data_IF_417893747531
#
_entry.id   IF_417893747531
#
_cell.length_a   1.000
_cell.length_b   1.000
_cell.length_c   1.000
_cell.angle_alpha   90.00
_cell.angle_beta   90.00
_cell.angle_gamma   90.00
#
_symmetry.space_group_name_H-M   'P 1'
#
loop_
_entity.id
_entity.type
_entity.pdbx_description
1 polymer ?
#
# COMPACT_ATOMS: atom_id res chain seq x y z
N UNK A 1 120.78 74.11 -1.90
CA UNK A 1 120.45 73.28 -0.07
C UNK A 1 119.42 74.45 0.53
N UNK A 2 118.08 74.15 0.33
CA UNK A 2 116.94 74.54 1.63
C UNK A 2 116.32 72.90 1.97
N UNK A 3 116.72 72.90 2.89
CA UNK A 3 116.14 71.03 2.99
C UNK A 3 115.25 70.60 2.97
N UNK A 4 114.41 69.86 2.41
CA UNK A 4 113.57 68.97 2.34
C UNK A 4 113.71 68.08 3.39
N UNK A 5 113.11 68.86 4.75
CA UNK A 5 113.05 68.41 6.06
C UNK A 5 111.67 68.83 6.07
N UNK A 6 110.58 68.21 5.47
CA UNK A 6 109.24 67.37 6.00
C UNK A 6 110.06 66.34 7.08
N UNK A 7 109.27 66.94 8.35
CA UNK A 7 109.89 65.61 9.18
C UNK A 7 109.11 64.35 8.80
N UNK A 8 109.54 63.39 8.79
CA UNK A 8 108.83 62.21 8.34
C UNK A 8 107.43 61.89 9.46
N UNK A 9 107.24 62.53 10.41
CA UNK A 9 106.16 62.60 10.95
C UNK A 9 105.29 63.72 10.64
N UNK A 10 105.66 64.95 9.59
CA UNK A 10 104.82 65.13 8.72
C UNK A 10 104.14 65.30 7.91
N UNK A 11 104.92 64.26 7.01
CA UNK A 11 104.85 63.35 5.66
C UNK A 11 103.88 62.19 5.93
N UNK A 12 103.89 61.10 6.96
CA UNK A 12 103.25 60.38 8.25
C UNK A 12 101.68 61.15 8.35
N UNK A 13 101.93 61.96 8.99
CA UNK A 13 100.43 62.74 9.31
C UNK A 13 99.62 63.23 8.40
N UNK A 14 99.75 63.78 7.28
CA UNK A 14 99.20 64.27 6.13
C UNK A 14 99.04 63.12 5.44
N UNK A 15 99.54 61.75 5.34
CA UNK A 15 99.21 60.80 4.63
C UNK A 15 97.91 59.51 5.79
N UNK A 16 98.26 59.50 6.80
CA UNK A 16 97.19 59.06 7.76
C UNK A 16 95.79 59.74 7.41
N UNK A 17 96.33 61.14 7.07
CA UNK A 17 94.81 62.15 7.17
C UNK A 17 93.94 62.12 6.16
N UNK A 18 94.35 62.07 4.79
CA UNK A 18 94.36 61.38 3.52
C UNK A 18 93.57 60.08 3.72
N UNK A 19 94.23 59.34 4.03
CA UNK A 19 93.80 58.00 4.30
C UNK A 19 92.60 57.49 4.89
N UNK A 20 92.05 58.37 6.34
CA UNK A 20 91.28 58.75 6.89
C UNK A 20 89.86 59.44 6.33
N UNK A 21 90.30 60.47 5.33
CA UNK A 21 88.88 61.10 4.68
C UNK A 21 88.87 59.71 3.40
N UNK A 22 89.38 59.36 2.70
CA UNK A 22 89.22 58.33 2.04
C UNK A 22 88.67 57.13 2.58
N UNK A 23 89.02 56.65 3.54
CA UNK A 23 87.98 55.53 4.48
C UNK A 23 86.62 56.31 5.14
N UNK A 24 86.89 57.41 5.48
CA UNK A 24 85.30 58.05 5.81
C UNK A 24 84.36 58.17 4.22
N UNK A 25 84.99 59.00 3.25
CA UNK A 25 84.13 58.75 1.62
C UNK A 25 83.89 57.22 1.54
N UNK A 26 84.45 56.24 1.72
CA UNK A 26 84.27 54.72 1.07
C UNK A 26 83.26 54.32 1.92
N UNK A 27 83.38 54.51 3.31
CA UNK A 27 82.13 54.63 4.05
C UNK A 27 80.55 55.10 3.76
N UNK A 28 80.48 56.31 3.64
CA UNK A 28 79.56 57.02 3.13
C UNK A 28 78.59 56.03 1.94
N UNK A 29 79.63 56.22 1.15
CA UNK A 29 78.99 55.63 -0.31
C UNK A 29 78.85 54.28 0.32
N UNK A 30 79.60 53.24 0.81
CA UNK A 30 78.93 52.10 1.27
C UNK A 30 77.54 52.21 2.13
N UNK A 31 77.60 53.08 2.79
CA UNK A 31 76.20 53.31 3.17
C UNK A 31 75.27 53.75 2.39
N UNK A 32 75.37 54.81 1.26
CA UNK A 32 74.64 54.85 0.58
C UNK A 32 73.94 53.69 -0.43
N UNK A 33 75.16 52.74 -0.98
CA UNK A 33 75.12 51.39 -1.62
C UNK A 33 74.08 50.88 -1.12
N UNK A 34 73.96 50.54 0.22
CA UNK A 34 73.77 49.89 1.31
C UNK A 34 72.11 50.04 1.78
N UNK A 35 71.34 51.75 1.35
CA UNK A 35 70.46 51.89 1.55
C UNK A 35 69.47 51.76 -0.05
N UNK A 36 70.50 51.89 -1.35
CA UNK A 36 69.88 51.64 -2.87
C UNK A 36 69.53 50.47 -2.82
N UNK A 37 70.44 49.41 -1.82
CA UNK A 37 70.62 48.13 -1.81
C UNK A 37 68.34 47.40 -1.09
N UNK A 38 68.42 48.33 0.05
CA UNK A 38 67.47 48.39 0.73
C UNK A 38 66.47 48.66 -0.19
N UNK A 39 66.42 49.65 -0.24
CA UNK A 39 64.83 50.41 -1.30
C UNK A 39 64.68 49.34 -2.31
N UNK A 40 65.53 48.65 -2.97
CA UNK A 40 65.43 48.10 -4.15
C UNK A 40 64.58 46.84 -3.71
N UNK A 41 64.87 45.67 -2.60
CA UNK A 41 64.40 44.75 -2.27
C UNK A 41 63.18 45.60 -1.75
N UNK A 42 62.62 46.66 -1.24
CA UNK A 42 61.43 46.68 -0.53
C UNK A 42 60.87 47.06 -1.88
N UNK A 43 61.14 48.04 -2.97
CA UNK A 43 60.49 47.82 -4.20
C UNK A 43 59.65 46.79 -4.79
N UNK A 44 60.98 45.50 -4.95
CA UNK A 44 60.70 43.98 -5.68
C UNK A 44 59.31 43.60 -4.43
N UNK A 45 59.32 43.96 -3.36
CA UNK A 45 58.30 43.39 -2.22
C UNK A 45 57.06 43.56 -2.61
N UNK A 46 56.70 45.11 -3.00
CA UNK A 46 56.03 46.05 -2.94
C UNK A 46 55.74 45.95 -4.30
N UNK A 47 56.09 45.83 -5.72
CA UNK A 47 55.61 44.88 -7.00
C UNK A 47 54.86 43.78 -6.82
N UNK A 48 55.66 42.15 -5.84
CA UNK A 48 54.90 41.47 -5.52
C UNK A 48 53.69 41.58 -5.15
N UNK A 49 53.63 42.12 -3.52
CA UNK A 49 52.22 42.60 -3.43
C UNK A 49 51.10 43.42 -4.01
N UNK A 50 51.42 44.09 -4.79
CA UNK A 50 50.52 44.55 -5.37
C UNK A 50 50.07 43.84 -7.09
N UNK A 51 51.05 43.38 -7.45
CA UNK A 51 50.36 41.66 -8.74
C UNK A 51 49.53 40.68 -7.98
N UNK A 52 50.03 40.19 -6.40
CA UNK A 52 48.87 39.24 -5.82
C UNK A 52 47.49 40.26 -5.25
N UNK A 53 47.85 41.53 -5.16
CA UNK A 53 46.48 42.22 -4.68
C UNK A 53 45.41 42.43 -5.48
N UNK A 54 46.06 42.50 -6.75
CA UNK A 54 45.36 42.70 -8.92
C UNK A 54 45.22 41.20 -8.51
N UNK A 55 45.52 40.04 -8.96
CA UNK A 55 45.23 38.87 -8.78
C UNK A 55 43.77 38.89 -7.77
N UNK A 56 44.28 38.94 -6.72
CA UNK A 56 42.94 38.74 -5.34
C UNK A 56 41.26 39.32 -6.32
N UNK A 57 41.71 40.99 -6.36
CA UNK A 57 40.72 41.74 -7.05
C UNK A 57 39.67 40.90 -8.51
N UNK A 58 40.94 40.40 -8.89
CA UNK A 58 40.18 39.43 -10.36
C UNK A 58 38.89 38.43 -9.67
N UNK A 59 39.91 37.55 -8.59
CA UNK A 59 39.90 36.53 -8.09
C UNK A 59 37.90 37.19 -7.59
N UNK A 60 38.36 37.83 -6.46
CA UNK A 60 36.85 38.52 -5.55
C UNK A 60 35.90 38.91 -7.33
N UNK A 61 35.73 39.23 -8.04
CA UNK A 61 35.04 39.76 -9.17
C UNK A 61 34.67 38.64 -9.76
N UNK A 62 35.65 37.52 -10.07
CA UNK A 62 34.58 36.16 -10.23
C UNK A 62 34.09 35.58 -9.90
N UNK A 63 34.07 35.46 -8.37
CA UNK A 63 33.33 34.94 -7.54
C UNK A 63 32.13 35.88 -7.22
N UNK A 64 32.20 36.79 -7.11
CA UNK A 64 30.62 37.41 -7.23
C UNK A 64 29.87 37.67 -8.28
N UNK A 65 30.28 37.35 -9.77
CA UNK A 65 30.13 37.22 -10.86
C UNK A 65 29.09 36.07 -10.73
N UNK A 66 29.86 34.86 -10.18
CA UNK A 66 29.47 33.63 -9.93
C UNK A 66 28.35 33.39 -8.73
N UNK A 67 28.44 34.23 -7.74
CA UNK A 67 27.83 34.42 -6.69
C UNK A 67 26.18 35.10 -6.94
N UNK A 68 26.22 35.92 -8.19
CA UNK A 68 25.01 36.33 -9.11
C UNK A 68 24.51 35.72 -10.06
N UNK A 69 25.14 34.67 -10.31
CA UNK A 69 24.24 33.83 -11.31
C UNK A 69 23.55 32.56 -10.52
N UNK A 70 24.61 31.93 -9.38
CA UNK A 70 24.14 31.18 -8.32
C UNK A 70 22.50 31.58 -7.68
N UNK A 71 22.82 32.73 -7.37
CA UNK A 71 21.53 33.31 -6.78
C UNK A 71 20.61 33.78 -7.39
N UNK A 72 20.74 33.71 -8.94
CA UNK A 72 19.54 34.15 -10.12
C UNK A 72 19.26 32.58 -10.24
N UNK A 73 19.82 31.26 -10.07
CA UNK A 73 19.36 29.87 -10.64
C UNK A 73 18.86 29.74 -9.28
N UNK A 74 18.74 30.05 -8.24
CA UNK A 74 18.13 29.58 -6.59
C UNK A 74 16.55 30.66 -6.71
N UNK A 75 16.95 31.72 -6.95
CA UNK A 75 15.36 32.41 -7.00
C UNK A 75 14.96 32.16 -8.23
N UNK A 76 15.05 31.40 -9.25
CA UNK A 76 14.09 30.91 -10.35
C UNK A 76 13.70 29.01 -10.13
N UNK A 77 14.87 28.91 -9.22
CA UNK A 77 14.15 27.04 -8.48
C UNK A 77 12.97 27.65 -7.97
N UNK A 78 12.94 28.97 -6.74
CA UNK A 78 12.07 29.17 -5.84
C UNK A 78 10.54 29.39 -6.34
N UNK A 79 10.96 30.24 -8.08
CA UNK A 79 9.31 30.48 -8.71
C UNK A 79 9.22 29.21 -9.18
N UNK A 80 9.64 28.26 -9.62
CA UNK A 80 9.59 27.75 -10.07
C UNK A 80 8.59 26.74 -9.33
N UNK A 81 8.93 26.42 -8.14
CA UNK A 81 8.43 25.27 -6.94
C UNK A 81 7.43 25.93 -6.49
N UNK A 82 7.03 27.46 -6.44
CA UNK A 82 5.89 27.90 -6.13
C UNK A 82 5.20 27.85 -7.16
N UNK A 83 5.00 27.48 -8.89
CA UNK A 83 4.62 27.48 -9.63
C UNK A 83 3.72 25.92 -9.34
N UNK A 84 4.63 25.18 -9.36
CA UNK A 84 4.79 24.14 -9.33
C UNK A 84 3.96 23.60 -8.27
N UNK A 85 3.73 24.14 -6.99
CA UNK A 85 2.92 23.66 -6.19
C UNK A 85 1.53 24.46 -6.09
N UNK A 86 0.97 25.25 -6.50
CA UNK A 86 0.23 25.88 -7.01
C UNK A 86 -0.95 25.28 -7.85
N UNK A 87 -0.01 24.81 -8.75
CA UNK A 87 -0.42 23.95 -9.92
C UNK A 87 -1.04 22.31 -9.23
N UNK A 88 -0.07 21.69 -8.45
CA UNK A 88 -0.91 20.63 -7.75
C UNK A 88 -1.38 20.60 -6.87
N UNK A 89 -1.73 21.50 -6.18
CA UNK A 89 -2.70 22.01 -5.04
C UNK A 89 -4.00 22.15 -6.05
N UNK A 90 -4.14 22.97 -7.37
CA UNK A 90 -4.94 23.36 -7.51
C UNK A 90 -5.40 21.82 -8.55
N UNK A 91 -4.93 21.16 -8.97
CA UNK A 91 -4.99 19.87 -9.93
C UNK A 91 -5.52 18.76 -8.34
N UNK A 92 -5.10 18.77 -7.31
CA UNK A 92 -5.29 17.69 -6.31
C UNK A 92 -6.89 18.32 -6.15
N UNK A 93 -7.04 19.35 -5.49
CA UNK A 93 -8.34 19.81 -5.35
C UNK A 93 -9.50 19.57 -6.43
N UNK A 94 -8.88 19.90 -7.52
CA UNK A 94 -10.16 19.42 -8.94
C UNK A 94 -10.40 17.90 -8.71
N UNK A 95 -9.34 16.90 -8.40
CA UNK A 95 -9.52 15.67 -8.59
C UNK A 95 -10.39 15.34 -7.45
N UNK A 96 -10.24 15.59 -6.26
CA UNK A 96 -10.83 15.25 -5.08
C UNK A 96 -12.19 15.95 -5.14
N UNK A 97 -12.52 17.28 -5.73
CA UNK A 97 -13.63 17.52 -6.04
C UNK A 97 -14.74 16.23 -7.23
N UNK A 98 -14.31 16.02 -7.85
CA UNK A 98 -14.85 15.02 -9.02
C UNK A 98 -15.06 13.55 -8.11
N UNK A 99 -14.24 13.45 -6.98
CA UNK A 99 -14.76 11.81 -6.50
C UNK A 99 -15.70 12.24 -5.43
N UNK A 100 -16.82 11.38 -5.66
CA UNK A 100 -18.33 11.69 -4.64
C UNK A 100 -17.92 10.74 -3.59
N UNK A 101 -17.69 11.61 -2.33
CA UNK A 101 -17.72 11.22 -0.99
C UNK A 101 -18.55 9.77 -0.40
N UNK A 102 -19.73 10.55 -1.15
CA UNK A 102 -21.14 9.21 -1.01
C UNK A 102 -20.30 8.32 -1.69
N UNK A 103 -20.25 7.88 -2.50
CA UNK A 103 -19.90 6.71 -3.05
C UNK A 103 -18.61 5.94 -2.30
N UNK A 104 -17.51 6.79 -1.98
CA UNK A 104 -16.67 6.81 -1.21
C UNK A 104 -16.79 6.01 0.08
N UNK A 105 -18.21 6.53 0.36
CA UNK A 105 -18.50 6.18 2.03
C UNK A 105 -19.46 5.13 1.80
N UNK A 106 -20.25 4.67 0.54
CA UNK A 106 -20.85 3.75 0.30
C UNK A 106 -20.07 2.08 0.09
N UNK A 107 -18.67 2.64 -0.19
CA UNK A 107 -18.61 1.45 -0.70
C UNK A 107 -17.84 0.92 0.68
N UNK A 108 -16.78 2.05 1.46
CA UNK A 108 -16.54 1.93 2.36
C UNK A 108 -16.79 0.90 3.01
N UNK A 109 -18.46 1.32 3.64
CA UNK A 109 -19.29 0.81 4.51
C UNK A 109 -19.73 -0.66 3.86
N UNK A 110 -19.64 -0.63 2.41
CA UNK A 110 -20.40 -2.49 2.16
C UNK A 110 -19.22 -3.16 2.59
N UNK A 111 -17.94 -2.52 2.29
CA UNK A 111 -16.90 -3.48 2.75
C UNK A 111 -16.71 -3.97 4.01
N UNK A 112 -17.07 -2.34 5.08
CA UNK A 112 -16.73 -3.04 6.54
C UNK A 112 -17.93 -4.01 7.42
N UNK A 113 -19.31 -3.56 6.86
CA UNK A 113 -20.06 -4.21 7.60
C UNK A 113 -20.42 -4.64 8.72
N UNK A 114 -19.87 -3.50 9.93
CA UNK A 114 -20.23 -3.83 11.32
C UNK A 114 -21.12 -2.98 12.08
N UNK A 115 -22.04 -3.69 12.27
CA UNK A 115 -23.07 -2.94 13.34
C UNK A 115 -22.80 -2.19 14.13
N UNK A 116 -21.43 -1.81 14.61
CA UNK A 116 -21.09 -1.16 15.50
C UNK A 116 -20.22 -0.14 15.16
N UNK A 117 -19.82 0.14 13.43
CA UNK A 117 -18.77 1.15 13.86
C UNK A 117 -19.40 1.81 12.14
N UNK A 118 -20.00 2.56 12.02
CA UNK A 118 -20.54 2.99 10.85
C UNK A 118 -19.64 4.47 10.37
N UNK A 119 -18.92 4.73 9.35
CA UNK A 119 -19.18 6.17 9.31
C UNK A 119 -20.32 6.46 8.37
N UNK A 120 -20.65 7.74 9.19
CA UNK A 120 -21.83 8.32 8.52
C UNK A 120 -21.08 8.96 7.35
N UNK A 121 -20.39 9.57 7.01
CA UNK A 121 -19.44 10.28 6.24
C UNK A 121 -18.29 10.79 5.82
N UNK A 122 -17.35 10.18 5.21
CA UNK A 122 -16.57 11.17 5.02
C UNK A 122 -16.05 12.33 4.22
N UNK A 123 -15.18 12.75 5.07
CA UNK A 123 -14.95 14.73 4.50
C UNK A 123 -13.17 14.26 4.05
N UNK A 124 -13.29 14.59 2.79
CA UNK A 124 -12.00 14.33 1.97
C UNK A 124 -11.41 15.63 1.43
N UNK A 125 -10.88 16.53 2.33
CA UNK A 125 -10.57 17.55 1.42
C UNK A 125 -9.04 17.99 1.13
N UNK A 126 -8.56 18.83 0.42
CA UNK A 126 -7.25 19.54 0.33
C UNK A 126 -7.20 20.44 1.75
N UNK A 127 -6.57 19.97 2.37
CA UNK A 127 -5.89 21.13 3.25
C UNK A 127 -4.94 22.01 2.61
N UNK A 128 -5.34 23.32 2.47
CA UNK A 128 -5.01 24.44 2.09
C UNK A 128 -4.08 25.43 2.98
N UNK A 129 -4.65 25.42 4.23
CA UNK A 129 -4.33 25.54 5.35
C UNK A 129 -2.59 25.89 5.03
N UNK A 130 -1.76 25.52 4.87
CA UNK A 130 -0.91 25.79 4.59
C UNK A 130 0.32 25.46 3.09
N UNK A 131 -0.10 26.49 2.41
CA UNK A 131 0.55 26.89 1.15
C UNK A 131 2.29 25.55 0.46
N UNK A 132 2.86 25.52 2.06
CA UNK A 132 4.25 25.05 2.16
C UNK A 132 4.24 23.74 1.80
N UNK A 133 3.12 23.16 2.19
CA UNK A 133 3.19 21.44 2.56
C UNK A 133 1.34 21.01 2.29
N UNK A 134 0.99 21.00 1.20
CA UNK A 134 -0.16 20.52 0.76
C UNK A 134 -0.27 19.37 1.20
N UNK A 135 -1.26 19.00 1.67
CA UNK A 135 -2.03 17.79 2.58
C UNK A 135 -3.62 17.80 2.22
N UNK A 136 -3.94 16.07 2.33
CA UNK A 136 -5.18 15.81 2.05
C UNK A 136 -5.64 15.75 3.75
N UNK A 137 -6.69 16.52 4.13
CA UNK A 137 -7.29 15.80 5.46
C UNK A 137 -8.25 14.50 4.91
N UNK A 138 -8.15 13.71 6.01
CA UNK A 138 -9.24 12.83 5.92
C UNK A 138 -10.19 13.05 7.53
N UNK A 139 -11.14 12.99 7.25
CA UNK A 139 -11.97 13.42 8.18
C UNK A 139 -12.97 12.48 8.03
N UNK A 140 -13.77 11.64 9.37
CA UNK A 140 -15.14 10.84 9.36
C UNK A 140 -15.80 11.60 10.14
N UNK A 141 -17.46 11.56 10.08
CA UNK A 141 -18.64 11.67 10.92
C UNK A 141 -18.88 10.56 11.58
N UNK A 142 -18.42 10.40 12.49
CA UNK A 142 -19.34 8.53 13.14
C UNK A 142 -20.43 8.68 13.67
N UNK A 143 -21.22 7.58 12.89
CA UNK A 143 -22.63 7.53 13.26
C UNK A 143 -23.33 7.49 14.13
N UNK A 144 -24.48 8.20 14.30
CA UNK A 144 -25.16 8.56 16.31
C UNK A 144 -24.44 9.59 16.71
N UNK A 145 -23.22 9.78 16.56
CA UNK A 145 -22.76 10.60 17.19
C UNK A 145 -22.21 12.19 16.96
N UNK A 146 -22.66 12.83 15.07
CA UNK A 146 -22.50 13.58 14.43
C UNK A 146 -21.29 14.38 14.85
N UNK A 147 -20.15 13.51 15.54
CA UNK A 147 -18.45 13.82 15.72
C UNK A 147 -17.77 13.24 14.60
N UNK A 148 -17.19 14.35 14.21
CA UNK A 148 -16.02 15.06 13.70
C UNK A 148 -14.34 14.46 13.71
N UNK A 149 -14.45 13.63 13.61
CA UNK A 149 -12.41 12.86 13.93
C UNK A 149 -11.93 13.15 12.76
N UNK A 150 -10.50 12.97 13.01
CA UNK A 150 -9.48 12.54 11.93
C UNK A 150 -9.51 10.90 11.25
N UNK A 151 -10.00 10.54 10.39
CA UNK A 151 -9.90 9.05 10.02
C UNK A 151 -8.65 8.58 10.31
N UNK A 152 -7.05 9.23 10.24
CA UNK A 152 -5.81 8.70 10.07
C UNK A 152 -5.49 8.15 11.41
N UNK A 153 -6.25 8.99 12.18
CA UNK A 153 -6.04 8.61 13.65
C UNK A 153 -6.65 7.80 14.30
N UNK A 154 -7.82 7.33 13.70
CA UNK A 154 -9.26 6.06 14.68
C UNK A 154 -9.35 5.34 13.89
N UNK A 155 -8.83 5.15 12.45
CA UNK A 155 -9.18 3.42 11.55
C UNK A 155 -7.84 2.88 11.72
N UNK A 156 -8.41 1.56 11.80
CA UNK A 156 -7.23 0.60 12.00
C UNK A 156 -6.67 0.58 10.42
N UNK A 157 -5.23 -0.07 10.37
CA UNK A 157 -5.06 -0.47 9.38
C UNK A 157 -4.88 -0.83 7.90
N UNK A 158 -6.25 -2.10 8.52
CA UNK A 158 -7.24 -2.61 7.70
C UNK A 158 -8.26 -1.56 7.00
N UNK A 159 -9.09 -0.81 7.87
CA UNK A 159 -10.10 0.27 7.62
C UNK A 159 -9.21 1.10 6.74
N UNK A 160 -8.20 1.70 7.19
CA UNK A 160 -7.44 2.39 6.22
C UNK A 160 -6.99 2.09 4.73
N UNK A 161 -7.25 0.57 4.36
CA UNK A 161 -6.91 0.17 3.04
C UNK A 161 -8.30 0.01 2.41
N UNK A 162 -9.34 -0.18 3.23
CA UNK A 162 -10.65 -0.71 2.91
C UNK A 162 -11.42 1.01 2.46
N UNK A 163 -10.45 1.85 3.10
CA UNK A 163 -11.21 3.66 2.62
C UNK A 163 -10.19 3.77 1.10
N UNK A 164 -8.97 2.97 1.46
CA UNK A 164 -8.10 3.72 0.00
C UNK A 164 -8.33 2.61 -1.15
N UNK A 165 -9.13 1.52 -0.86
CA UNK A 165 -9.80 0.70 -2.08
C UNK A 165 -11.11 1.50 -2.57
N UNK A 166 -12.13 2.13 -1.80
CA UNK A 166 -13.35 3.00 -1.59
C UNK A 166 -12.98 4.20 -2.43
N UNK A 167 -11.90 4.92 -2.30
CA UNK A 167 -11.41 6.10 -2.91
C UNK A 167 -11.13 5.84 -4.69
N UNK A 168 -10.01 4.51 -4.64
CA UNK A 168 -9.73 4.60 -5.79
C UNK A 168 -11.14 3.77 -6.95
N UNK A 169 -11.79 3.15 -6.49
CA UNK A 169 -13.27 2.81 -7.05
C UNK A 169 -14.30 3.97 -7.61
N UNK A 170 -13.88 4.80 -6.35
CA UNK A 170 -15.23 5.60 -6.60
C UNK A 170 -14.62 6.68 -7.82
N UNK A 171 -13.11 6.90 -7.75
CA UNK A 171 -12.41 7.57 -8.63
C UNK A 171 -12.40 6.76 -9.52
N UNK A 172 -12.35 5.64 -9.89
CA UNK A 172 -12.74 5.16 -11.82
C UNK A 172 -14.19 5.51 -11.67
N UNK A 173 -15.14 5.02 -11.31
CA UNK A 173 -16.70 5.83 -11.76
C UNK A 173 -16.61 6.89 -11.89
N UNK A 174 -15.81 8.15 -11.22
CA UNK A 174 -16.27 9.21 -11.89
C UNK A 174 -15.13 9.39 -12.55
N UNK A 175 -14.52 8.55 -13.60
CA UNK A 175 -14.07 8.95 -14.74
C UNK A 175 -14.62 8.68 -15.94
N UNK A 176 -15.33 9.91 -17.01
CA UNK A 176 -16.20 9.16 -18.10
C UNK A 176 -15.26 8.46 -19.00
N UNK A 177 -13.83 9.14 -19.27
CA UNK A 177 -12.89 8.43 -19.88
C UNK A 177 -12.36 6.80 -19.56
N UNK A 178 -12.81 6.33 -18.47
CA UNK A 178 -12.35 5.17 -17.90
C UNK A 178 -12.27 3.88 -18.76
N UNK A 179 -11.75 3.19 -18.50
CA UNK A 179 -11.12 1.22 -19.32
C UNK A 179 -12.41 1.07 -18.84
N UNK A 180 -12.98 0.40 -19.37
CA UNK A 180 -14.10 -1.26 -19.28
C UNK A 180 -13.44 -2.38 -18.40
N UNK A 181 -12.56 -2.44 -18.02
CA UNK A 181 -11.84 -2.86 -17.28
C UNK A 181 -10.79 -2.21 -15.65
N UNK A 182 -10.55 -3.24 -14.32
CA UNK A 182 -10.19 -2.97 -13.36
C UNK A 182 -9.50 -4.51 -13.20
N UNK A 183 -7.86 -4.07 -12.99
CA UNK A 183 -6.80 -5.23 -12.67
C UNK A 183 -6.73 -4.54 -11.21
N UNK A 184 -6.53 -5.41 -10.09
CA UNK A 184 -6.50 -5.25 -8.96
C UNK A 184 -5.33 -6.68 -8.25
N UNK A 185 -4.02 -6.32 -8.01
CA UNK A 185 -3.34 -6.84 -7.29
C UNK A 185 -3.75 -7.28 -5.74
N UNK A 186 -3.72 -8.53 -5.46
CA UNK A 186 -3.26 -8.77 -3.75
C UNK A 186 -4.63 -7.89 -3.16
N UNK A 187 -6.02 -7.88 -3.54
CA UNK A 187 -6.67 -7.05 -2.92
C UNK A 187 -6.90 -7.05 -1.38
N UNK A 188 -6.35 -7.78 -0.63
CA UNK A 188 -6.71 -8.78 0.55
C UNK A 188 -5.45 -8.12 1.73
N UNK A 189 -4.60 -7.73 1.37
CA UNK A 189 -3.60 -7.64 1.80
C UNK A 189 -4.12 -6.77 3.97
N UNK A 190 -4.01 -7.58 4.85
CA UNK A 190 -4.27 -7.27 6.04
C UNK A 190 -5.87 -7.29 6.71
N UNK A 191 -7.27 -7.78 5.58
CA UNK A 191 -8.18 -7.46 6.01
C UNK A 191 -8.59 -8.91 6.50
N UNK A 192 -9.27 -8.95 7.31
CA UNK A 192 -9.65 -9.93 8.29
C UNK A 192 -10.72 -10.69 7.73
N UNK A 193 -11.04 -11.85 7.85
CA UNK A 193 -12.13 -13.14 7.00
C UNK A 193 -13.12 -12.50 6.79
N UNK A 194 -13.45 -11.56 7.28
CA UNK A 194 -14.93 -11.09 7.76
C UNK A 194 -15.48 -9.94 6.18
N UNK A 195 -14.55 -8.99 6.47
CA UNK A 195 -14.12 -7.95 5.63
C UNK A 195 -13.59 -8.54 4.29
N UNK A 196 -13.33 -10.02 4.27
CA UNK A 196 -12.56 -11.15 2.84
C UNK A 196 -14.17 -10.85 2.32
N UNK A 197 -15.05 -11.75 3.16
CA UNK A 197 -16.75 -12.31 2.09
C UNK A 197 -17.50 -10.45 1.53
N UNK A 198 -17.47 -9.26 2.43
CA UNK A 198 -18.19 -8.93 1.98
C UNK A 198 -17.48 -7.83 0.85
N UNK A 199 -15.99 -7.80 0.93
CA UNK A 199 -15.32 -7.55 -0.61
C UNK A 199 -15.56 -7.88 -1.59
N UNK A 200 -15.08 -10.03 -1.62
CA UNK A 200 -16.11 -10.63 -2.93
C UNK A 200 -17.24 -10.20 -3.18
N UNK A 201 -18.47 -9.76 -2.65
CA UNK A 201 -19.74 -9.84 -3.08
C UNK A 201 -19.62 -8.59 -3.13
N UNK A 202 -18.72 -6.34 -3.06
CA UNK A 202 -18.81 -5.88 -4.00
C UNK A 202 -17.75 -6.07 -4.87
N UNK A 203 -16.83 -6.95 -4.99
CA UNK A 203 -16.17 -7.31 -6.30
C UNK A 203 -17.17 -8.01 -7.59
N UNK A 204 -18.33 -8.39 -7.37
CA UNK A 204 -19.43 -9.07 -8.00
C UNK A 204 -19.94 -8.00 -8.19
N UNK A 205 -20.61 -7.44 -7.54
CA UNK A 205 -20.75 -6.41 -7.99
C UNK A 205 -20.03 -5.18 -9.01
N UNK A 206 -19.24 -5.04 -8.51
CA UNK A 206 -18.33 -4.48 -9.44
C UNK A 206 -17.91 -4.65 -11.14
N UNK A 207 -17.64 -6.03 -11.13
CA UNK A 207 -17.70 -7.01 -12.24
C UNK A 207 -18.94 -7.21 -12.75
N UNK A 208 -20.04 -7.26 -12.65
CA UNK A 208 -21.31 -6.54 -13.55
C UNK A 208 -21.34 -5.03 -14.07
N UNK A 209 -20.29 -4.21 -14.10
CA UNK A 209 -20.20 -3.08 -14.47
C UNK A 209 -19.07 -2.67 -15.20
N UNK A 210 -17.66 -3.57 -14.90
CA UNK A 210 -16.27 -3.28 -15.20
C UNK A 210 -15.79 -5.21 -15.28
N UNK A 211 -15.00 -5.27 -16.30
CA UNK A 211 -14.17 -6.40 -16.26
C UNK A 211 -13.13 -6.18 -15.44
N UNK A 212 -13.24 -7.51 -14.44
CA UNK A 212 -12.08 -7.40 -13.34
C UNK A 212 -11.49 -8.23 -13.56
N UNK A 213 -9.97 -8.20 -13.38
CA UNK A 213 -8.79 -9.30 -13.46
C UNK A 213 -8.12 -9.09 -12.28
N UNK A 214 -8.56 -9.83 -10.90
CA UNK A 214 -7.92 -10.36 -9.66
C UNK A 214 -7.00 -11.50 -9.74
N UNK A 215 -5.73 -10.72 -8.70
CA UNK A 215 -4.35 -11.58 -8.52
C UNK A 215 -4.29 -11.67 -6.98
N UNK A 216 -4.30 -13.06 -6.96
CA UNK A 216 -3.63 -12.78 -5.58
C UNK A 216 -2.96 -14.75 -5.20
N UNK A 217 -2.57 -13.85 -4.35
CA UNK A 217 -0.86 -15.32 -3.60
C UNK A 217 -2.40 -16.13 -2.69
N UNK A 218 -3.25 -15.42 -1.80
CA UNK A 218 -3.78 -16.24 -1.09
C UNK A 218 -5.37 -16.76 -1.52
N UNK A 219 -4.18 -18.77 -1.05
CA UNK A 219 -5.47 -19.66 -1.87
C UNK A 219 -6.45 -19.43 -1.36
N UNK A 220 -7.09 -19.36 0.14
CA UNK A 220 -7.74 -19.06 0.79
C UNK A 220 -9.31 -18.22 -0.11
N UNK A 221 -8.35 -17.22 -0.12
CA UNK A 221 -9.58 -15.86 -0.69
C UNK A 221 -9.47 -16.50 -2.40
N UNK A 222 -8.76 -17.44 -2.93
CA UNK A 222 -9.14 -17.63 -4.05
C UNK A 222 -9.89 -18.66 -4.20
N UNK A 223 -10.24 -19.70 -3.47
CA UNK A 223 -11.18 -20.72 -3.32
C UNK A 223 -12.88 -20.46 -2.63
N UNK A 224 -12.39 -19.13 -2.20
CA UNK A 224 -13.72 -18.20 -1.76
C UNK A 224 -14.18 -17.59 -2.67
N UNK A 225 -13.95 -16.79 -3.60
CA UNK A 225 -14.04 -16.01 -4.76
C UNK A 225 -14.78 -16.75 -6.17
N UNK A 226 -13.34 -18.17 -6.20
CA UNK A 226 -14.49 -19.05 -7.10
C UNK A 226 -15.33 -19.86 -6.65
N UNK A 227 -15.83 -20.27 -5.09
CA UNK A 227 -17.22 -20.73 -4.77
C UNK A 227 -18.66 -19.67 -5.00
N UNK A 228 -17.76 -18.24 -4.79
CA UNK A 228 -19.15 -17.61 -4.64
C UNK A 228 -19.39 -16.86 -6.42
N UNK A 229 -18.44 -16.85 -6.87
CA UNK A 229 -18.73 -16.25 -8.58
C UNK A 229 -18.97 -18.02 -9.20
N UNK A 230 -19.56 -19.23 -8.88
CA UNK A 230 -19.29 -20.23 -9.40
C UNK A 230 -20.85 -19.92 -10.49
N UNK A 231 -20.37 -19.79 -11.74
CA UNK A 231 -21.67 -19.41 -12.54
C UNK A 231 -20.59 -18.65 -14.22
N UNK A 232 -21.03 -18.61 -15.27
CA UNK A 232 -20.57 -18.40 -16.60
C UNK A 232 -20.17 -17.67 -16.81
N UNK A 233 -19.85 -16.52 -15.26
CA UNK A 233 -18.94 -15.37 -15.89
C UNK A 233 -17.74 -14.75 -14.99
N UNK A 234 -17.16 -16.31 -14.57
CA UNK A 234 -15.53 -16.05 -13.78
C UNK A 234 -14.80 -17.30 -14.00
N UNK A 235 -13.57 -16.65 -14.74
CA UNK A 235 -12.56 -17.98 -14.81
C UNK A 235 -11.74 -17.84 -14.22
N UNK A 236 -11.62 -19.07 -13.29
CA UNK A 236 -10.66 -19.25 -12.25
C UNK A 236 -9.39 -19.59 -13.07
N UNK A 237 -8.34 -19.18 -12.83
CA UNK A 237 -6.69 -19.35 -13.19
C UNK A 237 -6.05 -19.73 -11.55
N UNK A 238 -5.09 -20.91 -12.05
CA UNK A 238 -4.33 -21.25 -10.91
C UNK A 238 -2.63 -21.38 -11.78
N UNK A 239 -2.23 -20.38 -10.91
CA UNK A 239 -0.40 -20.59 -11.27
C UNK A 239 0.41 -21.36 -10.67
N UNK A 240 1.16 -22.50 -10.90
CA UNK A 240 1.85 -23.11 -10.73
C UNK A 240 3.54 -23.11 -11.08
N UNK A 241 4.69 -23.63 -10.42
CA UNK A 241 5.45 -23.95 -11.10
C UNK A 241 5.90 -25.18 -11.41
N UNK A 242 5.79 -25.43 -13.00
CA UNK A 242 5.56 -27.35 -13.63
C UNK A 242 6.70 -27.45 -13.73
N UNK A 243 7.47 -28.65 -13.32
CA UNK A 243 8.60 -29.16 -14.02
C UNK A 243 7.67 -29.84 -15.59
N UNK A 244 7.88 -29.30 -16.84
CA UNK A 244 7.87 -30.33 -17.66
C UNK A 244 8.87 -31.37 -17.97
N UNK A 245 8.69 -32.74 -17.82
CA UNK A 245 8.97 -33.67 -18.01
C UNK A 245 9.67 -33.74 -19.11
N UNK A 246 11.17 -33.47 -19.46
CA UNK A 246 12.49 -33.66 -20.24
C UNK A 246 13.08 -31.83 -20.02
N UNK A 247 12.50 -30.63 -19.39
CA UNK A 247 13.07 -29.35 -19.34
C UNK A 247 13.85 -29.25 -17.84
N UNK A 248 15.08 -29.00 -17.90
CA UNK A 248 15.40 -28.14 -16.63
C UNK A 248 15.22 -26.52 -16.20
N UNK A 249 13.82 -26.19 -17.35
CA UNK A 249 13.64 -24.88 -17.20
C UNK A 249 12.00 -25.69 -16.51
N UNK A 250 11.98 -24.62 -15.13
CA UNK A 250 10.57 -24.36 -14.71
C UNK A 250 9.71 -23.38 -15.20
N UNK A 251 8.74 -23.39 -15.67
CA UNK A 251 8.00 -22.73 -16.55
C UNK A 251 6.59 -22.45 -15.24
N UNK A 252 5.80 -21.11 -16.04
CA UNK A 252 4.35 -21.13 -15.04
C UNK A 252 3.80 -21.46 -15.77
N UNK A 253 3.04 -22.96 -15.03
CA UNK A 253 1.77 -23.63 -15.92
C UNK A 253 0.60 -22.57 -15.12
N UNK A 254 -0.26 -22.12 -16.26
CA UNK A 254 -1.61 -21.69 -16.28
C UNK A 254 -2.45 -22.83 -16.28
N UNK A 255 -3.24 -23.30 -15.13
CA UNK A 255 -4.40 -24.46 -15.00
C UNK A 255 -5.75 -24.01 -14.89
N UNK A 256 -6.88 -23.97 -15.78
CA UNK A 256 -7.94 -24.05 -15.42
C UNK A 256 -8.67 -24.86 -14.50
N UNK A 257 -9.29 -24.49 -12.99
CA UNK A 257 -9.04 -24.59 -11.93
C UNK A 257 -11.01 -25.39 -12.31
N UNK A 258 -10.97 -26.58 -11.91
CA UNK A 258 -12.68 -27.33 -12.15
C UNK A 258 -13.53 -26.92 -11.27
N UNK A 259 -14.92 -26.80 -11.10
CA UNK A 259 -15.81 -26.70 -10.48
C UNK A 259 -15.44 -27.40 -9.11
N UNK A 260 -15.66 -26.93 -7.90
CA UNK A 260 -15.31 -27.18 -6.66
C UNK A 260 -16.14 -28.42 -6.05
N UNK A 261 -15.36 -29.57 -5.61
CA UNK A 261 -16.14 -30.87 -5.47
C UNK A 261 -16.36 -30.35 -3.77
N UNK A 262 -17.30 -30.58 -3.20
CA UNK A 262 -17.62 -31.20 -1.70
C UNK A 262 -16.38 -31.95 -0.95
N UNK A 263 -16.00 -32.60 -1.49
CA UNK A 263 -14.94 -33.80 -0.65
C UNK A 263 -13.51 -32.81 -0.75
N UNK A 264 -13.27 -32.12 -2.01
CA UNK A 264 -12.22 -31.38 -1.47
C UNK A 264 -12.57 -30.19 -0.31
N UNK A 265 -13.20 -29.40 -0.51
CA UNK A 265 -13.24 -28.85 0.73
C UNK A 265 -13.39 -29.43 2.37
N UNK A 266 -13.90 -30.83 2.23
CA UNK A 266 -13.89 -31.50 3.29
C UNK A 266 -12.60 -31.71 3.76
N UNK A 267 -12.26 -32.35 2.98
CA UNK A 267 -10.42 -32.46 3.13
C UNK A 267 -9.27 -31.37 3.48
N UNK A 268 -10.10 -30.07 2.98
CA UNK A 268 -9.08 -28.67 3.54
C UNK A 268 -10.12 -28.66 4.72
N UNK A 269 -11.14 -29.07 5.12
CA UNK A 269 -11.40 -28.63 6.36
C UNK A 269 -10.56 -29.17 7.13
N UNK A 270 -10.47 -30.18 7.39
CA UNK A 270 -9.78 -31.48 8.08
C UNK A 270 -8.15 -30.74 8.15
N UNK A 271 -7.47 -30.65 6.83
CA UNK A 271 -6.03 -29.94 6.81
C UNK A 271 -6.16 -28.86 7.65
N UNK A 272 -6.60 -27.78 7.54
CA UNK A 272 -6.72 -26.81 8.60
C UNK A 272 -7.17 -27.02 10.20
N UNK A 273 -7.84 -27.99 10.23
CA UNK A 273 -8.43 -28.01 11.80
C UNK A 273 -7.09 -29.07 12.23
N UNK A 274 -6.44 -29.46 11.45
CA UNK A 274 -5.29 -30.54 11.94
C UNK A 274 -4.45 -28.68 12.34
N UNK A 275 -3.64 -28.25 11.87
CA UNK A 275 -2.78 -26.96 12.20
C UNK A 275 -3.45 -25.94 12.83
N UNK A 276 -4.97 -26.62 13.57
CA UNK A 276 -5.50 -25.30 14.35
C UNK A 276 -5.81 -23.79 13.96
N UNK A 277 -6.11 -24.13 12.48
CA UNK A 277 -6.50 -22.73 11.89
C UNK A 277 -7.89 -22.86 11.90
N UNK A 278 -8.41 -22.94 13.11
CA UNK A 278 -10.13 -22.91 13.41
C UNK A 278 -10.98 -21.71 12.14
N UNK A 279 -10.36 -21.22 11.62
CA UNK A 279 -11.13 -19.91 11.26
C UNK A 279 -11.28 -20.66 9.48
N UNK A 280 -10.19 -20.98 9.03
CA UNK A 280 -10.02 -21.66 7.96
C UNK A 280 -10.42 -22.19 7.61
N UNK A 281 -10.54 -23.65 8.58
CA UNK A 281 -11.18 -24.82 8.92
C UNK A 281 -12.51 -24.67 8.77
N UNK A 282 -13.33 -23.77 9.59
CA UNK A 282 -14.18 -23.38 9.78
C UNK A 282 -15.42 -22.69 8.59
N UNK A 283 -14.53 -22.01 7.81
CA UNK A 283 -14.79 -21.37 6.44
C UNK A 283 -14.81 -22.86 5.40
N UNK A 284 -14.05 -23.42 5.55
CA UNK A 284 -14.33 -25.04 4.74
C UNK A 284 -15.09 -25.72 4.47
N UNK A 285 -15.52 -26.15 6.17
CA UNK A 285 -16.65 -27.06 6.55
C UNK A 285 -18.02 -26.14 6.15
N UNK A 286 -18.25 -25.02 5.69
CA UNK A 286 -19.18 -24.31 5.13
C UNK A 286 -19.56 -24.38 3.81
N UNK A 287 -18.32 -24.12 3.18
CA UNK A 287 -18.39 -24.15 1.33
C UNK A 287 -18.53 -25.53 1.24
N UNK A 288 -17.93 -26.59 1.88
CA UNK A 288 -18.44 -28.05 1.99
C UNK A 288 -19.82 -28.19 1.68
N UNK A 289 -20.48 -27.66 3.06
CA UNK A 289 -21.89 -28.15 3.04
C UNK A 289 -23.07 -26.81 2.36
N UNK A 290 -22.84 -25.97 1.50
CA UNK A 290 -23.33 -25.18 0.91
C UNK A 290 -23.29 -25.99 -0.79
N UNK A 291 -21.71 -26.64 -0.95
CA UNK A 291 -21.74 -27.26 -2.07
C UNK A 291 -22.98 -28.91 -2.05
N UNK A 292 -22.67 -29.08 -0.97
CA UNK A 292 -23.57 -30.81 -0.99
C UNK A 292 -24.45 -30.42 -1.18
N UNK A 293 -25.59 -29.51 -0.42
CA UNK A 293 -26.85 -28.83 -0.52
C UNK A 293 -26.92 -28.26 -2.19
N UNK A 294 -26.11 -27.93 -2.60
CA UNK A 294 -26.57 -27.54 -3.81
C UNK A 294 -26.37 -28.69 -5.25
N UNK A 295 -25.74 -29.77 -4.83
CA UNK A 295 -25.62 -30.91 -5.66
C UNK A 295 -26.99 -31.76 -5.76
N UNK A 296 -27.54 -31.75 -4.14
CA UNK A 296 -28.96 -32.20 -3.65
C UNK A 296 -30.10 -31.36 -4.43
N UNK A 297 -29.89 -29.99 -4.47
CA UNK A 297 -30.97 -29.20 -5.11
C UNK A 297 -30.55 -29.48 -6.30
N UNK A 298 -29.47 -29.85 -7.44
CA UNK A 298 -29.42 -30.11 -8.64
C UNK A 298 -30.29 -31.29 -9.30
N UNK A 299 -29.87 -32.57 -8.13
CA UNK A 299 -30.35 -33.71 -8.04
C UNK A 299 -31.88 -33.80 -8.41
N UNK A 300 -32.46 -33.04 -7.28
CA UNK A 300 -34.27 -33.00 -7.55
C UNK A 300 -34.66 -31.94 -8.48
N UNK A 301 -33.43 -31.27 -9.27
CA UNK A 301 -33.87 -30.39 -10.34
C UNK A 301 -35.23 -28.84 -9.34
N UNK A 302 -34.11 -28.72 -8.39
CA UNK A 302 -35.25 -27.83 -7.00
C UNK A 302 -35.36 -26.15 -8.26
N UNK A 303 -36.81 -25.92 -8.12
CA UNK A 303 -37.23 -24.57 -8.61
C UNK A 303 -37.38 -23.58 -7.52
N UNK A 304 -35.87 -22.59 -8.20
CA UNK A 304 -36.23 -21.29 -7.20
C UNK A 304 -35.94 -20.51 -7.93
N UNK A 305 -36.43 -18.93 -7.46
CA UNK A 305 -36.61 -18.08 -8.52
C UNK A 305 -35.11 -17.54 -8.90
N UNK A 306 -35.15 -16.76 -9.91
CA UNK A 306 -33.88 -16.54 -10.59
C UNK A 306 -33.36 -15.14 -10.10
N UNK A 307 -31.95 -15.09 -10.22
CA UNK A 307 -31.15 -14.26 -9.64
C UNK A 307 -30.48 -13.64 -10.53
N UNK A 308 -30.32 -12.82 -11.69
CA UNK A 308 -29.11 -12.18 -12.13
C UNK A 308 -27.61 -11.90 -11.78
N UNK A 309 -27.52 -11.37 -10.41
CA UNK A 309 -26.47 -10.45 -10.30
C UNK A 309 -26.06 -11.87 -8.85
N UNK A 310 -27.32 -12.11 -7.80
CA UNK A 310 -26.89 -12.90 -6.89
C UNK A 310 -26.85 -14.15 -7.01
N UNK A 311 -25.28 -14.91 -5.80
CA UNK A 311 -25.68 -15.96 -5.73
C UNK A 311 -27.28 -16.66 -5.23
N UNK A 312 -27.36 -17.62 -6.27
CA UNK A 312 -28.08 -18.30 -5.23
C UNK A 312 -27.65 -18.62 -3.34
N UNK A 313 -28.35 -18.60 -3.02
CA UNK A 313 -28.04 -18.73 -1.54
C UNK A 313 -29.02 -20.47 -0.60
N UNK A 314 -28.11 -20.82 0.35
CA UNK A 314 -29.02 -21.42 1.36
C UNK A 314 -30.10 -21.70 1.43
N UNK A 315 -30.36 -19.86 2.25
CA UNK A 315 -31.70 -19.29 2.03
C UNK A 315 -32.74 -19.21 1.02
N UNK A 316 -32.18 -19.58 0.22
CA UNK A 316 -33.12 -19.70 -1.77
C UNK A 316 -33.34 -20.89 -1.46
N UNK A 317 -32.50 -22.16 -0.98
CA UNK A 317 -32.75 -23.23 -1.41
C UNK A 317 -34.06 -23.80 0.07
N UNK A 318 -33.64 -23.10 1.16
CA UNK A 318 -34.36 -23.50 2.18
C UNK A 318 -35.66 -22.73 1.95
N UNK A 319 -35.85 -21.99 1.46
CA UNK A 319 -36.50 -20.95 1.20
C UNK A 319 -37.64 -21.86 0.13
N UNK A 320 -37.20 -22.58 -1.09
CA UNK A 320 -38.09 -23.40 -1.83
C UNK A 320 -38.21 -24.81 -1.61
N UNK A 321 -37.88 -25.06 0.18
CA UNK A 321 -38.23 -26.47 0.43
C UNK A 321 -37.46 -27.60 0.02
N UNK A 322 -36.09 -27.32 -0.02
CA UNK A 322 -35.69 -28.24 -0.21
C UNK A 322 -35.64 -29.65 0.20
N UNK A 323 -35.59 -29.54 1.25
CA UNK A 323 -36.19 -30.91 2.53
C UNK A 323 -37.51 -31.35 2.43
N UNK A 324 -38.52 -30.65 2.08
CA UNK A 324 -39.53 -31.72 1.62
C UNK A 324 -39.55 -32.36 0.29
N UNK A 325 -39.06 -31.64 -0.79
CA UNK A 325 -38.64 -31.92 -2.05
C UNK A 325 -37.74 -33.34 -2.18
N UNK A 326 -36.39 -33.14 -1.63
CA UNK A 326 -35.76 -34.46 -0.97
C UNK A 326 -36.79 -35.64 -0.84
N UNK A 327 -37.43 -35.47 0.08
CA UNK A 327 -38.50 -36.31 0.98
C UNK A 327 -39.50 -36.88 0.21
N UNK A 328 -39.85 -36.08 -0.91
CA UNK A 328 -40.93 -35.97 -2.19
C UNK A 328 -40.34 -37.52 -2.95
N UNK A 329 -38.80 -36.57 -3.63
CA UNK A 329 -38.27 -37.42 -4.65
C UNK A 329 -37.24 -38.98 -4.13
N UNK A 330 -37.13 -38.68 -2.87
CA UNK A 330 -36.70 -40.65 -2.04
C UNK A 330 -37.67 -40.90 -1.07
N UNK A 331 -38.65 -41.25 -1.64
CA UNK A 331 -39.57 -41.86 -0.77
C UNK A 331 -39.61 -42.68 0.55
N UNK A 332 -38.75 -43.60 -0.17
CA UNK A 332 -38.17 -45.17 0.76
C UNK A 332 -37.56 -44.52 1.94
N UNK A 333 -36.71 -43.57 1.87
CA UNK A 333 -35.79 -42.75 2.94
C UNK A 333 -35.74 -41.18 3.56
N UNK A 334 -37.13 -40.98 3.34
CA UNK A 334 -38.18 -39.60 3.49
C UNK A 334 -37.42 -39.54 5.60
N UNK A 335 -37.83 -40.57 6.29
CA UNK A 335 -37.05 -40.76 7.89
C UNK A 335 -35.87 -40.00 7.77
N UNK A 336 -34.69 -41.24 7.13
CA UNK A 336 -33.31 -40.93 7.58
C UNK A 336 -33.07 -39.43 7.01
N UNK A 337 -34.03 -38.53 5.41
CA UNK A 337 -33.59 -37.60 5.21
C UNK A 337 -33.65 -36.48 6.35
N UNK A 338 -35.32 -36.23 7.02
CA UNK A 338 -35.44 -35.68 7.94
C UNK A 338 -34.76 -35.85 8.79
N UNK A 339 -33.79 -36.80 9.67
CA UNK A 339 -33.14 -36.96 10.65
C UNK A 339 -31.37 -36.37 10.56
N UNK A 340 -31.50 -36.39 9.46
CA UNK A 340 -30.32 -36.10 8.69
C UNK A 340 -30.37 -34.24 8.63
N UNK A 341 -31.02 -33.98 8.08
CA UNK A 341 -31.59 -32.96 8.31
C UNK A 341 -31.47 -31.67 9.70
N UNK A 342 -32.32 -32.82 10.49
CA UNK A 342 -32.49 -32.27 11.90
C UNK A 342 -31.09 -32.22 12.76
N UNK A 343 -29.91 -33.48 12.53
CA UNK A 343 -28.97 -33.54 12.98
C UNK A 343 -27.76 -32.03 12.77
N UNK A 344 -28.07 -31.85 11.71
CA UNK A 344 -27.63 -30.27 11.10
C UNK A 344 -28.39 -29.36 11.74
N UNK A 345 -29.88 -29.19 12.11
CA UNK A 345 -30.26 -28.03 12.42
C UNK A 345 -30.01 -28.05 13.61
N UNK A 346 -29.68 -29.27 14.59
CA UNK A 346 -29.35 -29.25 16.17
C UNK A 346 -27.91 -28.48 16.02
N UNK A 347 -27.28 -28.54 15.08
CA UNK A 347 -25.51 -28.15 15.73
C UNK A 347 -25.86 -26.65 15.41
N UNK A 348 -25.07 -25.70 16.63
CA UNK A 348 -25.21 -24.22 16.92
C UNK A 348 -24.46 -23.72 15.70
N UNK A 349 -23.59 -24.49 14.69
CA UNK A 349 -22.77 -23.89 13.63
C UNK A 349 -23.61 -23.63 12.43
N UNK A 350 -24.84 -24.75 11.87
CA UNK A 350 -26.06 -24.44 11.12
C UNK A 350 -27.22 -24.22 11.52
N UNK A 351 -27.41 -24.53 12.54
CA UNK A 351 -28.60 -23.61 13.08
C UNK A 351 -29.07 -22.01 12.76
N UNK A 352 -27.96 -21.49 12.66
CA UNK A 352 -28.15 -19.96 11.96
C UNK A 352 -28.44 -20.16 10.46
N UNK A 353 -27.42 -21.11 9.95
CA UNK A 353 -27.31 -21.15 8.54
C UNK A 353 -28.36 -21.26 7.67
N UNK A 354 -29.18 -23.03 8.36
CA UNK A 354 -30.66 -23.33 8.02
C UNK A 354 -31.73 -22.08 8.20
N UNK A 355 -31.60 -21.92 9.70
CA UNK A 355 -33.06 -21.24 9.86
C UNK A 355 -33.39 -19.63 9.42
N UNK A 356 -32.46 -19.18 8.34
CA UNK A 356 -32.60 -18.08 7.94
C UNK A 356 -32.20 -16.98 8.79
N UNK A 357 -31.42 -16.95 9.47
CA UNK A 357 -31.23 -15.25 10.02
C UNK A 357 -30.72 -14.51 9.00
N UNK A 358 -30.37 -13.37 9.00
CA UNK A 358 -30.19 -12.19 7.89
C UNK A 358 -28.67 -12.66 7.47
N UNK A 359 -28.36 -12.61 6.13
CA UNK A 359 -27.29 -12.89 5.97
C UNK A 359 -26.33 -11.84 6.23
N UNK A 360 -26.91 -10.77 6.30
CA UNK A 360 -26.42 -9.26 6.12
C UNK A 360 -25.76 -8.81 7.75
N UNK A 361 -26.42 -9.72 8.72
CA UNK A 361 -25.75 -10.00 10.00
C UNK A 361 -25.62 -10.83 10.79
N UNK A 362 -23.88 -10.97 10.78
CA UNK A 362 -23.54 -11.81 12.15
C UNK A 362 -23.51 -13.66 11.52
N UNK A 363 -22.38 -14.05 10.92
CA UNK A 363 -21.88 -15.29 11.71
C UNK A 363 -20.58 -15.45 10.80
N UNK A 364 -19.69 -14.27 11.18
CA UNK A 364 -18.55 -14.25 11.83
C UNK A 364 -18.16 -15.05 12.95
N UNK A 365 -17.12 -15.32 13.42
CA UNK A 365 -16.36 -15.95 14.50
C UNK A 365 -16.61 -14.66 15.35
N UNK A 366 -16.70 -14.30 16.69
CA UNK A 366 -16.96 -13.90 18.00
C UNK A 366 -16.67 -12.33 17.69
N UNK A 367 -17.49 -10.96 17.35
CA UNK A 367 -17.41 -9.69 18.43
C UNK A 367 -16.56 -10.48 19.57
N UNK A 368 -16.09 -9.42 20.17
CA UNK A 368 -15.55 -10.21 21.68
C UNK A 368 -16.54 -10.02 22.71
N UNK A 369 -17.65 -10.00 22.30
CA UNK A 369 -18.51 -9.96 23.17
C UNK A 369 -19.56 -11.15 22.96
N UNK A 370 -19.18 -12.78 22.04
CA UNK A 370 -20.01 -13.53 22.00
C UNK A 370 -19.39 -14.78 21.35
N UNK A 371 -18.99 -15.66 22.65
CA UNK A 371 -18.68 -16.70 22.32
C UNK A 371 -18.13 -18.08 20.85
N UNK A 372 -16.71 -17.79 21.03
CA UNK A 372 -15.81 -18.27 20.11
C UNK A 372 -16.03 -20.06 19.92
N UNK A 373 -16.27 -20.60 19.00
CA UNK A 373 -16.34 -21.89 17.75
C UNK A 373 -14.95 -22.45 18.82
N UNK A 374 -15.18 -23.53 20.07
CA UNK A 374 -13.96 -24.59 20.18
C UNK A 374 -13.12 -25.23 19.12
N UNK A 375 -12.05 -25.84 19.22
CA UNK A 375 -11.58 -26.44 18.22
C UNK A 375 -12.49 -27.91 18.29
N UNK A 376 -13.11 -27.97 19.34
CA UNK A 376 -13.71 -29.14 19.99
C UNK A 376 -14.96 -29.18 18.75
N UNK A 377 -15.60 -28.08 18.77
CA UNK A 377 -16.94 -27.78 18.08
C UNK A 377 -16.53 -27.78 16.54
N UNK A 378 -15.22 -27.36 16.24
CA UNK A 378 -15.00 -27.42 14.56
C UNK A 378 -14.42 -28.31 14.24
N UNK A 379 -14.03 -29.62 15.48
CA UNK A 379 -14.22 -30.95 14.75
C UNK A 379 -15.65 -31.64 14.49
N UNK A 380 -16.38 -31.35 15.03
CA UNK A 380 -17.92 -32.02 15.29
C UNK A 380 -18.57 -31.69 14.08
N UNK A 381 -18.35 -30.26 13.61
CA UNK A 381 -18.71 -29.52 12.47
C UNK A 381 -18.05 -30.60 11.21
N UNK A 382 -17.40 -30.58 11.10
CA UNK A 382 -16.40 -31.25 10.11
C UNK A 382 -16.84 -32.26 9.98
N UNK A 383 -17.01 -33.15 10.94
CA UNK A 383 -17.45 -34.55 11.34
C UNK A 383 -18.89 -34.98 10.78
N UNK A 384 -19.78 -33.97 11.27
CA UNK A 384 -20.92 -33.96 10.79
C UNK A 384 -21.37 -33.85 9.12
N UNK A 385 -20.50 -32.67 8.62
CA UNK A 385 -20.32 -32.46 7.07
C UNK A 385 -20.63 -33.96 6.54
N UNK A 386 -19.13 -34.53 6.61
CA UNK A 386 -18.41 -35.60 6.32
C UNK A 386 -19.75 -36.41 6.34
N UNK A 387 -20.43 -36.85 6.95
CA UNK A 387 -21.22 -37.94 7.42
C UNK A 387 -22.33 -37.54 6.53
N UNK A 388 -22.78 -36.31 6.77
CA UNK A 388 -24.24 -35.53 5.77
C UNK A 388 -23.53 -35.76 4.04
N UNK A 389 -21.98 -36.21 4.12
CA UNK A 389 -21.38 -36.17 2.47
C UNK A 389 -21.86 -37.83 2.07
N UNK A 390 -21.64 -38.25 3.18
CA UNK A 390 -21.61 -39.71 2.82
C UNK A 390 -23.09 -40.50 2.79
N UNK A 391 -24.25 -39.74 3.33
CA UNK A 391 -25.52 -39.94 3.37
C UNK A 391 -25.91 -39.26 1.38
N UNK A 392 -25.52 -38.40 1.28
CA UNK A 392 -26.23 -37.28 0.09
C UNK A 392 -25.15 -38.71 -0.69
N UNK A 393 -24.02 -39.22 -0.63
CA UNK A 393 -23.80 -40.37 -2.01
C UNK A 393 -24.49 -41.71 -1.60
N UNK A 394 -25.34 -41.78 -1.22
CA UNK A 394 -25.90 -43.21 -0.60
C UNK A 394 -27.46 -42.78 -0.78
N UNK A 395 -27.43 -41.78 -1.31
CA UNK A 395 -29.03 -41.29 -2.08
C UNK A 395 -28.52 -41.49 -3.71
N UNK A 396 -27.36 -41.37 -4.32
CA UNK A 396 -27.08 -41.27 -5.58
C UNK A 396 -27.23 -42.74 -5.73
#
# INVERSE_FOLDING_TARGET
MLNIEISKEEFDRNLISDLETIKEDARRESDAINEILRLSQEWGRYKEIKQNSEKSKISKETLETRMKVVKKIYDDICDFYEIYRRKYAERIAKELENISKNEVTLIYNKINQSENEVVDTFIIEPDIGNIEEPKISFRAVIKGTQKVVDALSILSTGHLRCLGFALLVARIKSNPNSLNFIAIDDPIYSIDHEHRYNLITYLRELGSQYQLIITTSDRVFYDIIKHQFNGNSFKPYNTSFGSISNCQNTEVVLSIDIKPCYRSYIEKAEEYSYINEIRAASLYARLALETVLFSLAEKVNLKIPYKRIHKITIKDLMGAKLKEELKNYFQDRSNEIEMEFQKLSHHRYFKSLLNGFPLDEEVHYPHEERSSYTVKEVKEVIETIKNFAQFVESLA
#
